data_IF_313546726563
#
_entry.id   IF_313546726563
#
_cell.length_a   1.000
_cell.length_b   1.000
_cell.length_c   1.000
_cell.angle_alpha   90.00
_cell.angle_beta   90.00
_cell.angle_gamma   90.00
#
_symmetry.space_group_name_H-M   'P 1'
#
loop_
_entity.id
_entity.type
_entity.pdbx_description
1 polymer ?
#
# COMPACT_ATOMS: atom_id res chain seq x y z
N UNK A 1 17.39 -3.23 8.43
CA UNK A 1 16.63 -2.18 7.25
C UNK A 1 15.86 -2.52 8.54
N UNK A 2 15.06 -1.21 8.72
CA UNK A 2 13.87 -0.71 9.42
C UNK A 2 12.35 -0.61 8.53
N UNK A 3 11.35 -1.21 9.04
CA UNK A 3 10.17 -0.83 8.53
C UNK A 3 9.20 -0.68 9.54
N UNK A 4 8.12 0.69 9.49
CA UNK A 4 7.91 1.03 10.44
C UNK A 4 5.89 1.21 9.20
N UNK A 5 5.54 0.53 10.44
CA UNK A 5 3.75 0.26 9.65
C UNK A 5 3.05 0.84 10.85
N UNK A 6 2.10 1.76 10.12
CA UNK A 6 0.78 2.04 10.82
C UNK A 6 -0.26 1.78 10.33
N UNK A 7 -1.24 1.18 10.49
CA UNK A 7 -2.64 0.68 10.26
C UNK A 7 -3.67 1.71 10.61
N UNK A 8 -4.80 2.17 9.67
CA UNK A 8 -5.70 2.72 10.74
C UNK A 8 -7.25 2.17 9.71
N UNK A 9 -8.07 1.43 10.52
CA UNK A 9 -9.55 0.94 10.17
C UNK A 9 -10.54 1.83 10.62
N UNK A 10 -11.31 1.86 10.08
CA UNK A 10 -12.96 2.17 10.45
C UNK A 10 -13.97 1.82 9.33
N UNK A 11 -14.98 1.49 10.20
CA UNK A 11 -16.35 1.30 9.75
C UNK A 11 -16.66 2.77 9.50
N UNK A 12 -16.77 3.19 7.95
CA UNK A 12 -17.01 4.47 7.67
C UNK A 12 -18.86 4.50 7.97
N UNK A 13 -19.34 3.81 7.21
CA UNK A 13 -20.95 2.84 7.51
C UNK A 13 -21.03 2.05 7.76
N UNK A 14 -22.26 1.30 8.22
CA UNK A 14 -22.92 -0.05 8.78
C UNK A 14 -22.21 -1.21 7.27
N UNK A 15 -22.30 -0.54 5.80
CA UNK A 15 -21.51 -1.63 4.90
C UNK A 15 -20.65 -0.97 4.15
N UNK A 16 -19.59 -0.19 4.39
CA UNK A 16 -19.06 0.15 4.54
C UNK A 16 -17.21 0.46 5.30
N UNK A 17 -16.59 -0.21 4.83
CA UNK A 17 -15.67 -0.71 5.64
C UNK A 17 -14.08 0.58 4.91
N UNK A 18 -13.41 1.26 5.62
CA UNK A 18 -12.41 2.01 4.98
C UNK A 18 -11.09 1.07 6.36
N UNK A 19 -9.74 1.07 4.91
CA UNK A 19 -8.44 0.49 5.97
C UNK A 19 -7.79 1.50 5.05
N UNK A 20 -6.67 2.33 5.78
CA UNK A 20 -5.36 2.78 5.22
C UNK A 20 -4.24 1.73 5.83
N UNK A 21 -3.19 2.17 5.23
CA UNK A 21 -2.15 1.22 5.71
C UNK A 21 -0.70 1.98 5.04
N UNK A 22 -0.09 2.48 6.10
CA UNK A 22 1.18 3.25 5.54
C UNK A 22 2.72 2.56 6.59
N UNK A 23 3.30 2.17 5.36
CA UNK A 23 5.08 1.22 5.69
C UNK A 23 5.89 2.50 5.37
N UNK A 24 6.48 2.77 6.24
CA UNK A 24 7.90 3.61 5.87
C UNK A 24 9.35 3.45 5.97
N UNK A 25 10.12 3.12 5.82
CA UNK A 25 11.33 2.38 5.56
C UNK A 25 12.34 2.86 5.65
N UNK A 26 13.23 3.35 5.88
CA UNK A 26 14.51 3.74 5.85
C UNK A 26 16.13 2.47 5.48
N UNK A 27 16.58 3.23 4.00
CA UNK A 27 18.06 1.66 3.72
C UNK A 27 19.10 2.77 3.65
N UNK A 28 20.18 2.16 3.86
CA UNK A 28 21.12 2.80 4.20
C UNK A 28 22.27 2.43 3.10
N UNK A 29 22.54 3.56 2.20
CA UNK A 29 23.27 3.05 1.17
C UNK A 29 24.63 2.47 1.55
N UNK A 30 25.59 2.16 0.35
CA UNK A 30 27.03 1.57 1.29
C UNK A 30 27.88 2.91 0.96
N UNK A 31 27.09 4.59 0.33
CA UNK A 31 27.46 5.72 0.57
C UNK A 31 27.52 6.37 1.39
N UNK A 32 26.94 5.51 2.89
CA UNK A 32 26.23 5.94 4.16
C UNK A 32 24.95 7.48 3.78
N UNK A 33 23.93 7.34 2.85
CA UNK A 33 23.02 7.89 2.34
C UNK A 33 22.32 7.23 2.30
N UNK A 34 21.10 8.19 3.53
CA UNK A 34 19.77 7.89 3.98
C UNK A 34 18.68 7.99 2.71
N UNK A 35 18.53 6.42 2.45
CA UNK A 35 16.79 6.56 1.28
C UNK A 35 15.81 6.81 2.09
N UNK A 36 14.50 7.15 2.28
CA UNK A 36 13.32 7.29 3.30
C UNK A 36 12.58 6.56 1.82
N UNK A 37 11.58 5.63 2.31
CA UNK A 37 10.53 4.73 1.10
C UNK A 37 9.35 5.27 1.86
N UNK A 38 8.19 5.63 1.44
CA UNK A 38 7.23 5.41 1.97
C UNK A 38 5.64 4.44 0.98
N UNK A 39 4.86 3.59 1.23
CA UNK A 39 4.25 2.43 0.86
C UNK A 39 2.96 2.91 1.59
N UNK A 40 2.24 3.63 0.59
CA UNK A 40 0.35 3.53 0.87
C UNK A 40 -0.27 2.93 0.15
N UNK A 41 -0.84 2.49 1.46
CA UNK A 41 -2.29 1.47 0.59
C UNK A 41 -3.55 1.64 1.06
N UNK A 42 -4.67 2.58 0.18
CA UNK A 42 -5.95 1.98 1.06
C UNK A 42 -6.64 1.27 0.01
N UNK A 43 -7.69 0.82 1.40
CA UNK A 43 -8.58 -0.11 0.78
C UNK A 43 -9.86 -0.06 1.36
N UNK A 44 -11.16 -0.20 0.55
CA UNK A 44 -12.31 0.02 1.01
C UNK A 44 -13.16 -1.29 0.69
N UNK A 45 -13.85 -1.79 1.53
CA UNK A 45 -15.05 -2.74 1.29
C UNK A 45 -16.12 -2.51 1.15
N UNK A 46 -16.93 -2.38 0.02
CA UNK A 46 -18.69 -2.35 0.25
C UNK A 46 -19.51 -3.32 0.15
N UNK A 47 -20.48 -3.63 1.45
CA UNK A 47 -21.39 -5.16 1.42
C UNK A 47 -22.21 -4.67 0.41
N UNK A 48 -22.28 -4.79 -0.92
CA UNK A 48 -23.18 -4.93 -1.67
C UNK A 48 -24.79 -5.73 -1.87
N UNK A 49 -24.57 -7.14 -0.81
CA UNK A 49 -25.38 -7.65 -0.31
C UNK A 49 -25.11 -8.80 0.84
N UNK A 50 -26.10 -9.48 1.39
CA UNK A 50 -25.38 -10.73 2.59
C UNK A 50 -24.63 -11.77 1.65
N UNK A 51 -24.58 -11.74 0.21
CA UNK A 51 -23.23 -12.70 -0.37
C UNK A 51 -22.92 -12.33 -1.59
N UNK A 52 -22.40 -10.74 -1.16
CA UNK A 52 -21.56 -10.10 -1.93
C UNK A 52 -20.71 -8.91 -1.46
N UNK A 53 -19.45 -8.65 -1.82
CA UNK A 53 -19.11 -7.64 -1.53
C UNK A 53 -17.67 -6.63 -2.69
N UNK A 54 -17.90 -5.55 -2.59
CA UNK A 54 -16.73 -4.66 -3.61
C UNK A 54 -16.08 -4.39 -2.87
N UNK A 55 -14.38 -4.41 -3.13
CA UNK A 55 -13.22 -4.43 -2.91
C UNK A 55 -13.11 -3.51 -3.88
N UNK A 56 -12.49 -2.34 -3.39
CA UNK A 56 -11.65 -1.13 -4.53
C UNK A 56 -9.86 -0.81 -3.16
N UNK A 57 -9.02 -1.20 -3.86
CA UNK A 57 -7.58 -0.96 -3.33
C UNK A 57 -6.83 -0.25 -4.03
N UNK A 58 -6.29 0.87 -3.78
CA UNK A 58 -5.00 1.69 -4.16
C UNK A 58 -3.56 1.50 -3.79
N UNK A 59 -2.85 1.46 -4.08
CA UNK A 59 -1.16 0.89 -3.80
C UNK A 59 -0.41 2.15 -4.56
N UNK A 60 0.36 3.02 -3.99
CA UNK A 60 1.08 4.22 -4.05
C UNK A 60 2.30 4.09 -3.39
N UNK A 61 3.33 4.05 -3.92
CA UNK A 61 4.95 4.18 -3.27
C UNK A 61 5.47 5.18 -3.68
N UNK A 62 5.86 5.92 -2.28
CA UNK A 62 7.16 7.07 -2.96
C UNK A 62 8.49 6.42 -2.70
N UNK A 63 9.34 7.06 -2.88
CA UNK A 63 10.80 6.72 -3.11
C UNK A 63 11.70 6.76 -4.20
N UNK A 64 13.23 6.75 -3.97
CA UNK A 64 14.14 6.44 -5.51
C UNK A 64 13.58 5.40 -6.19
N UNK A 65 13.57 4.84 -6.96
CA UNK A 65 12.80 3.97 -7.85
C UNK A 65 14.41 2.90 -8.12
N UNK A 66 14.96 2.33 -9.68
CA UNK A 66 16.00 1.86 -9.71
C UNK A 66 16.97 2.80 -10.29
N UNK A 67 17.98 2.41 -10.09
CA UNK A 67 19.73 2.90 -10.29
C UNK A 67 19.72 2.80 -11.96
N UNK A 68 20.73 3.68 -12.76
CA UNK A 68 21.08 3.09 -13.88
C UNK A 68 21.70 1.76 -14.00
N UNK A 69 22.12 0.75 -12.65
CA UNK A 69 22.38 -0.50 -12.89
C UNK A 69 21.13 -1.47 -12.43
N UNK A 70 19.62 -1.03 -12.71
CA UNK A 70 17.97 -1.66 -12.39
C UNK A 70 18.43 -1.80 -10.80
N UNK A 71 19.29 -1.03 -10.21
CA UNK A 71 19.19 -2.02 -8.74
C UNK A 71 18.24 -1.06 -8.07
N UNK A 72 17.31 -1.33 -6.77
CA UNK A 72 16.49 -0.57 -6.22
C UNK A 72 16.83 0.48 -5.32
N UNK A 73 16.98 1.79 -5.13
CA UNK A 73 17.53 2.92 -4.71
C UNK A 73 16.76 2.38 -2.96
N UNK A 74 15.44 1.85 -3.30
CA UNK A 74 14.67 2.25 -1.80
C UNK A 74 13.92 1.18 -1.70
N UNK A 75 13.44 0.61 -0.44
CA UNK A 75 12.59 -0.43 -0.58
C UNK A 75 11.37 -0.12 -1.27
N UNK A 76 10.77 0.64 -1.76
CA UNK A 76 9.42 1.12 -2.14
C UNK A 76 9.64 1.71 -3.20
N UNK A 77 10.17 2.68 -3.35
CA UNK A 77 10.63 3.33 -4.61
C UNK A 77 10.30 2.65 -6.27
N UNK A 78 10.75 1.48 -6.18
CA UNK A 78 10.06 0.69 -7.23
C UNK A 78 9.33 0.00 -7.55
N UNK A 79 8.39 -0.12 -6.54
CA UNK A 79 6.76 -0.53 -6.34
C UNK A 79 6.06 0.04 -7.86
N UNK A 80 5.48 -0.42 -8.54
CA UNK A 80 4.49 0.20 -9.50
C UNK A 80 3.40 0.36 -8.59
N UNK A 81 2.78 1.45 -8.92
CA UNK A 81 1.57 2.06 -8.26
C UNK A 81 0.04 1.00 -8.96
N UNK A 82 -0.57 1.00 -8.06
CA UNK A 82 -1.65 -0.02 -8.78
C UNK A 82 -3.02 -0.35 -8.25
N UNK A 83 -3.55 -0.23 -9.18
CA UNK A 83 -5.54 0.04 -8.71
C UNK A 83 -5.97 -1.20 -8.32
N UNK A 84 -6.80 -1.62 -7.50
CA UNK A 84 -7.40 -3.51 -7.94
C UNK A 84 -8.63 -2.99 -7.49
N UNK A 85 -9.60 -3.44 -8.38
CA UNK A 85 -11.58 -3.47 -8.00
C UNK A 85 -11.99 -5.27 -8.03
N UNK A 86 -12.39 -5.63 -7.04
CA UNK A 86 -12.71 -7.01 -7.14
C UNK A 86 -14.51 -6.92 -6.81
N UNK A 87 -15.17 -7.88 -7.12
CA UNK A 87 -16.51 -7.93 -6.96
C UNK A 87 -16.36 -9.43 -6.57
N UNK A 88 -16.83 -10.03 -5.24
CA UNK A 88 -16.54 -11.30 -4.62
C UNK A 88 -17.95 -11.39 -4.37
N UNK A 89 -18.66 -12.80 -5.05
CA UNK A 89 -19.44 -13.57 -4.19
C UNK A 89 -19.68 -14.75 -3.53
N UNK A 90 -20.56 -14.76 -2.24
CA UNK A 90 -20.76 -15.80 -1.41
C UNK A 90 -21.79 -16.82 -1.60
N UNK A 91 -21.15 -17.88 -2.55
CA UNK A 91 -22.28 -18.94 -2.82
C UNK A 91 -22.25 -20.04 -1.98
#
# INVERSE_FOLDING_TARGET
RQVLGLLLQRDITPLLNGSYTLLAASVHDQENRYHVSSLHQLTFTYSVSNESDLLFSLLYANGKGLNAANEPQSEFGHLPRSATLRLRFYF
#
